data_IF_231422954129
#
_entry.id   IF_231422954129
#
_cell.length_a   1.000
_cell.length_b   1.000
_cell.length_c   1.000
_cell.angle_alpha   90.00
_cell.angle_beta   90.00
_cell.angle_gamma   90.00
#
_symmetry.space_group_name_H-M   'P 1'
#
loop_
_entity.id
_entity.type
_entity.pdbx_description
1 polymer ?
#
# COMPACT_ATOMS: atom_id res chain seq x y z
N UNK A 1 1.34 -13.21 -9.68
CA UNK A 1 1.21 -12.24 -9.95
C UNK A 1 2.12 -11.94 -11.15
N UNK A 2 2.07 -10.81 -12.74
CA UNK A 2 3.11 -11.21 -13.66
C UNK A 2 4.68 -10.52 -13.14
N UNK A 3 5.18 -11.28 -14.01
CA UNK A 3 7.05 -11.03 -13.46
C UNK A 3 7.38 -9.61 -13.25
N UNK A 4 6.26 -8.51 -13.91
CA UNK A 4 6.03 -6.88 -13.83
C UNK A 4 6.04 -6.54 -12.26
N UNK A 5 4.92 -7.12 -11.67
CA UNK A 5 4.03 -7.15 -10.17
C UNK A 5 5.11 -7.07 -8.93
N UNK A 6 5.90 -9.05 -9.49
CA UNK A 6 6.57 -8.79 -8.56
C UNK A 6 7.77 -8.28 -8.64
N UNK A 7 8.22 -7.31 -9.46
CA UNK A 7 9.49 -6.28 -9.55
C UNK A 7 9.43 -5.25 -8.34
N UNK A 8 8.03 -5.04 -8.44
CA UNK A 8 7.20 -3.76 -7.24
C UNK A 8 7.28 -4.31 -6.61
N UNK A 9 6.39 -5.58 -6.35
CA UNK A 9 6.43 -6.22 -4.58
C UNK A 9 7.72 -6.49 -4.13
N UNK A 10 8.63 -6.80 -4.47
CA UNK A 10 10.03 -7.19 -3.73
C UNK A 10 10.43 -5.98 -3.34
N UNK A 11 10.18 -4.60 -4.06
CA UNK A 11 10.63 -3.29 -3.75
C UNK A 11 10.10 -2.88 -2.42
N UNK A 12 8.74 -3.11 -2.38
CA UNK A 12 7.64 -3.10 -1.66
C UNK A 12 7.94 -3.78 -0.24
N UNK A 13 8.00 -5.29 -0.29
CA UNK A 13 8.69 -6.19 0.97
C UNK A 13 10.28 -5.16 1.51
N UNK A 14 10.96 -4.95 0.46
CA UNK A 14 12.08 -4.46 1.11
C UNK A 14 12.08 -3.50 2.17
N UNK A 15 11.22 -2.22 1.27
CA UNK A 15 11.14 -0.89 2.07
C UNK A 15 10.12 -1.13 3.21
N UNK A 16 8.44 -1.00 2.85
CA UNK A 16 7.61 -0.89 3.37
C UNK A 16 7.31 -2.31 4.23
N UNK A 17 7.45 -3.27 3.98
CA UNK A 17 7.37 -4.59 4.95
C UNK A 17 8.34 -4.37 6.39
N UNK A 18 9.54 -4.20 6.17
CA UNK A 18 10.18 -4.30 7.07
C UNK A 18 10.12 -3.13 7.93
N UNK A 19 9.80 -1.89 7.67
CA UNK A 19 9.21 -1.23 8.75
C UNK A 19 7.58 -1.62 9.28
N UNK A 20 6.93 -2.45 8.22
CA UNK A 20 5.02 -2.25 9.05
C UNK A 20 5.35 -2.72 10.44
N UNK A 21 4.39 -2.50 10.98
CA UNK A 21 3.98 -2.89 12.54
C UNK A 21 3.75 -4.46 12.63
N UNK A 22 3.08 -5.04 11.71
CA UNK A 22 2.61 -5.88 11.42
C UNK A 22 3.85 -7.29 11.08
N UNK A 23 5.27 -6.60 10.66
CA UNK A 23 6.47 -7.36 10.34
C UNK A 23 7.25 -7.77 11.70
N UNK A 24 8.16 -9.59 11.36
CA UNK A 24 8.29 -9.78 11.88
C UNK A 24 9.61 -8.64 13.05
N UNK A 25 9.75 -8.96 14.50
CA UNK A 25 10.61 -8.21 15.08
C UNK A 25 12.06 -7.77 14.59
N UNK A 26 12.63 -8.54 13.84
CA UNK A 26 14.35 -8.54 13.33
C UNK A 26 13.97 -7.89 12.29
N UNK A 27 13.22 -7.48 11.32
CA UNK A 27 13.33 -6.40 9.95
C UNK A 27 13.36 -6.80 9.09
N UNK A 28 12.89 -8.42 8.76
CA UNK A 28 13.49 -8.96 7.56
C UNK A 28 11.77 -8.70 6.43
N UNK A 29 11.14 -8.03 7.33
CA UNK A 29 9.80 -7.75 6.34
C UNK A 29 8.70 -8.98 6.14
N UNK A 30 8.66 -10.15 6.94
CA UNK A 30 7.93 -11.46 7.14
C UNK A 30 6.99 -11.20 7.87
N UNK A 31 5.79 -10.56 6.90
CA UNK A 31 4.28 -10.43 7.36
C UNK A 31 3.96 -11.09 8.27
N UNK A 32 3.23 -11.00 9.57
CA UNK A 32 2.82 -12.16 10.92
C UNK A 32 1.42 -12.04 10.88
N UNK A 33 0.98 -10.84 10.02
CA UNK A 33 -0.59 -11.17 9.98
C UNK A 33 -0.74 -12.69 9.44
N UNK A 34 -2.17 -13.27 10.30
CA UNK A 34 -2.34 -14.74 9.68
C UNK A 34 -2.96 -14.73 8.35
N UNK A 35 -3.34 -15.69 7.59
CA UNK A 35 -3.69 -15.65 6.77
C UNK A 35 -5.37 -15.26 6.53
N UNK A 36 -5.61 -15.46 7.56
CA UNK A 36 -7.15 -15.19 7.71
C UNK A 36 -7.64 -13.87 7.47
N UNK A 37 -6.55 -12.61 7.77
CA UNK A 37 -6.42 -11.14 7.91
C UNK A 37 -5.61 -10.84 6.20
N UNK A 38 -5.96 -10.32 5.39
CA UNK A 38 -5.37 -10.02 4.65
C UNK A 38 -4.49 -8.91 4.38
N UNK A 39 -3.74 -8.78 3.81
CA UNK A 39 -3.16 -7.36 4.27
C UNK A 39 -3.14 -6.35 3.06
N UNK A 40 -3.88 -5.39 3.29
CA UNK A 40 -4.44 -4.41 2.20
C UNK A 40 -3.20 -3.95 0.81
N UNK A 41 -2.10 -3.60 1.08
CA UNK A 41 -1.11 -3.23 0.64
C UNK A 41 -1.01 -4.89 -0.29
N UNK A 42 -0.94 -6.32 -0.18
CA UNK A 42 -0.95 -7.29 -0.74
C UNK A 42 -2.19 -7.84 -1.48
N UNK A 43 -3.38 -7.10 -1.56
CA UNK A 43 -4.86 -7.73 -1.63
C UNK A 43 -5.07 -6.74 -2.74
N UNK A 44 -4.70 -5.33 -2.52
CA UNK A 44 -4.97 -4.33 -3.90
C UNK A 44 -3.35 -4.46 -4.59
N UNK A 45 -2.33 -4.92 -4.66
CA UNK A 45 -1.19 -4.52 -5.31
C UNK A 45 -1.29 -4.22 -6.45
N UNK A 46 -2.13 -5.03 -7.50
CA UNK A 46 -2.32 -4.26 -8.80
C UNK A 46 -2.55 -3.45 -8.76
N UNK A 47 -3.91 -2.76 -8.36
CA UNK A 47 -4.50 -1.35 -8.51
C UNK A 47 -3.63 -0.02 -8.27
N UNK A 48 -2.67 -0.56 -6.65
CA UNK A 48 -1.37 0.48 -5.79
C UNK A 48 -0.87 0.46 -7.30
N UNK A 49 -0.17 -0.44 -8.21
CA UNK A 49 0.53 -0.17 -9.02
C UNK A 49 0.33 0.62 -9.83
N UNK A 50 -0.79 0.64 -10.86
CA UNK A 50 -1.57 1.29 -11.91
C UNK A 50 -1.49 2.82 -11.53
N UNK A 51 -2.01 3.20 -9.87
CA UNK A 51 -1.97 4.44 -9.74
C UNK A 51 -0.73 5.16 -10.13
N UNK A 52 0.51 4.54 -9.30
CA UNK A 52 1.73 4.98 -8.89
C UNK A 52 2.27 5.13 -10.27
N UNK A 53 2.35 4.47 -11.61
CA UNK A 53 2.51 4.15 -12.77
C UNK A 53 1.90 5.15 -13.60
N UNK A 54 0.61 5.91 -13.14
CA UNK A 54 0.07 6.79 -13.98
C UNK A 54 0.52 8.13 -13.42
N UNK A 55 0.51 8.40 -12.07
CA UNK A 55 0.23 9.62 -11.97
C UNK A 55 1.63 10.54 -12.20
N UNK A 56 2.95 10.16 -11.59
CA UNK A 56 4.07 10.25 -11.51
C UNK A 56 4.11 11.82 -11.23
N UNK A 57 3.57 12.32 -10.39
CA UNK A 57 3.52 13.12 -9.93
C UNK A 57 4.76 13.90 -8.76
N UNK A 58 4.99 15.13 -8.33
CA UNK A 58 6.52 15.03 -7.40
C UNK A 58 5.38 16.03 -6.21
N UNK A 59 4.43 15.56 -6.48
CA UNK A 59 3.08 15.84 -5.32
C UNK A 59 2.61 14.27 -4.40
N UNK A 60 2.93 14.02 -3.44
CA UNK A 60 2.55 13.18 -2.57
C UNK A 60 0.74 13.42 -2.41
N UNK A 61 0.64 14.31 -2.40
CA UNK A 61 -1.38 14.60 -2.49
C UNK A 61 -1.99 13.99 -3.52
N UNK A 62 -1.34 13.87 -4.65
CA UNK A 62 -1.86 13.34 -5.80
C UNK A 62 -2.17 11.88 -5.82
N UNK A 63 -1.05 11.34 -5.40
CA UNK A 63 -1.07 9.71 -5.01
C UNK A 63 -2.25 9.55 -4.07
N UNK A 64 -2.41 10.20 -3.20
CA UNK A 64 -3.50 10.39 -2.08
C UNK A 64 -4.55 10.10 -2.75
N UNK A 65 -5.11 11.41 -3.64
CA UNK A 65 -6.37 11.41 -3.60
C UNK A 65 -6.33 9.99 -4.84
N UNK A 66 -5.71 9.51 -5.35
CA UNK A 66 -5.68 8.67 -6.61
C UNK A 66 -6.18 7.61 -5.54
N UNK A 67 -5.44 6.93 -4.66
CA UNK A 67 -5.75 6.03 -3.26
C UNK A 67 -7.40 6.13 -2.98
N UNK A 68 -8.01 7.47 -2.65
CA UNK A 68 -9.28 7.61 -2.34
C UNK A 68 -9.45 6.98 -3.45
N UNK A 69 -9.80 7.59 -4.35
CA UNK A 69 -10.93 7.47 -5.63
C UNK A 69 -10.89 6.14 -6.09
N UNK A 70 -9.73 5.09 -5.92
CA UNK A 70 -9.86 3.92 -7.05
C UNK A 70 -9.27 2.60 -5.76
N UNK A 71 -9.34 3.14 -4.89
CA UNK A 71 -9.37 2.05 -3.81
C UNK A 71 -10.19 2.23 -2.29
N UNK A 72 -9.89 3.34 -2.10
CA UNK A 72 -10.62 3.16 -0.64
C UNK A 72 -12.23 3.23 -0.88
N UNK A 73 -13.02 4.13 -1.90
CA UNK A 73 -14.20 4.04 -2.30
C UNK A 73 -15.02 2.58 -2.55
N UNK A 74 -13.72 1.69 -2.90
CA UNK A 74 -14.08 -0.30 -3.24
C UNK A 74 -14.16 -0.74 -2.01
N UNK A 75 -13.29 -0.69 -0.78
CA UNK A 75 -12.65 -1.24 0.22
C UNK A 75 -13.50 -1.11 1.50
N UNK A 76 -13.27 -0.09 2.30
CA UNK A 76 -13.84 -0.03 3.08
C UNK A 76 -14.85 1.17 3.93
N UNK A 77 -14.22 2.44 3.22
CA UNK A 77 -15.14 3.73 3.33
C UNK A 77 -16.75 3.43 2.69
N UNK A 78 -17.12 4.22 3.59
CA UNK A 78 -18.52 4.69 3.12
C UNK A 78 -18.80 5.17 2.47
N UNK A 79 -20.58 5.72 1.89
CA UNK A 79 -20.68 6.44 0.86
C UNK A 79 -20.38 8.00 1.86
N UNK A 80 -20.65 8.16 2.51
CA UNK A 80 -19.98 9.61 3.05
C UNK A 80 -18.79 9.87 3.22
N UNK A 81 -17.91 9.10 3.15
CA UNK A 81 -16.28 9.23 2.73
C UNK A 81 -15.47 8.66 4.13
N UNK A 82 -16.35 7.80 4.79
CA UNK A 82 -15.60 7.62 5.81
C UNK A 82 -15.02 6.10 6.20
N UNK A 83 -13.99 6.20 7.06
CA UNK A 83 -13.26 4.76 6.67
C UNK A 83 -12.50 4.95 8.42
N UNK A 84 -12.94 3.77 8.86
CA UNK A 84 -12.67 3.48 10.53
C UNK A 84 -10.99 3.42 10.74
N UNK A 85 -10.81 2.45 9.50
CA UNK A 85 -9.22 1.75 9.92
C UNK A 85 -8.39 2.91 9.39
N UNK A 86 -8.81 4.31 8.41
CA UNK A 86 -7.55 5.19 7.87
C UNK A 86 -7.94 6.74 9.91
N UNK A 87 -9.13 6.37 9.96
CA UNK A 87 -9.27 7.59 10.96
C UNK A 87 -8.70 6.68 12.16
N UNK A 88 -8.65 5.53 12.52
CA UNK A 88 -7.80 5.09 13.57
C UNK A 88 -6.38 4.94 13.03
N UNK A 89 -5.70 5.52 11.97
CA UNK A 89 -4.05 4.79 11.38
C UNK A 89 -3.84 3.43 11.57
N UNK A 90 -4.79 2.24 11.12
CA UNK A 90 -4.53 0.66 11.29
C UNK A 90 -4.78 0.45 10.21
N UNK A 91 -4.98 1.44 9.14
CA UNK A 91 -4.88 0.86 7.48
C UNK A 91 -3.76 1.09 7.50
N UNK A 92 -2.92 -0.14 6.54
CA UNK A 92 -1.57 -0.27 6.32
C UNK A 92 -1.12 0.06 5.14
N UNK A 93 -2.35 -0.11 4.42
CA UNK A 93 -1.99 0.90 2.98
C UNK A 93 -1.92 2.03 3.01
N UNK A 94 -2.74 2.64 4.42
CA UNK A 94 -3.20 4.24 4.12
C UNK A 94 -1.77 4.98 4.47
N UNK A 95 -1.40 4.27 5.94
CA UNK A 95 -0.06 4.97 7.04
C UNK A 95 1.05 4.58 5.59
N UNK A 96 1.33 3.31 5.24
CA UNK A 96 2.47 3.66 4.55
C UNK A 96 2.56 4.01 3.03
N UNK A 97 1.35 4.31 2.81
CA UNK A 97 1.01 4.76 1.30
C UNK A 97 2.57 5.70 0.26
N UNK A 98 2.96 6.56 1.39
CA UNK A 98 4.20 7.52 0.59
C UNK A 98 5.23 6.48 0.77
N UNK A 99 5.56 5.61 1.58
CA UNK A 99 6.69 4.72 1.36
C UNK A 99 6.57 3.46 0.16
N UNK A 100 5.12 3.33 0.25
CA UNK A 100 4.68 2.72 -0.64
C UNK A 100 5.30 3.05 -2.66
N UNK A 101 4.74 4.40 -2.63
CA UNK A 101 5.21 4.81 -3.67
C UNK A 101 6.51 5.06 -3.85
N UNK A 102 7.31 5.62 -2.63
CA UNK A 102 8.78 5.78 -2.86
C UNK A 102 9.55 4.54 -3.08
N UNK A 103 9.18 3.48 -2.62
CA UNK A 103 9.62 2.06 -2.51
C UNK A 103 9.46 1.70 -4.28
N UNK A 104 8.46 1.90 -4.64
CA UNK A 104 8.08 1.48 -6.52
C UNK A 104 8.86 2.60 -7.39
N UNK A 105 8.69 3.70 -6.66
CA UNK A 105 9.56 5.25 -7.81
C UNK A 105 11.09 4.69 -7.93
N UNK A 106 11.54 3.37 -7.08
CA UNK A 106 12.93 3.10 -6.78
C UNK A 106 13.22 2.26 -7.87
N UNK A 107 12.60 1.61 -8.41
CA UNK A 107 12.34 0.51 -8.99
C UNK A 107 12.64 1.41 -11.01
N UNK A 108 13.67 0.71 -11.55
CA UNK A 108 14.26 1.15 -12.61
C UNK A 108 14.03 -0.25 -13.33
#
# INVERSE_FOLDING_TARGET
MTPELEKYWHAVQNTVCKVCIDSDPYGDGICRISEMSMCGVKEYFPKIVNIVLRIKSDNMNDYIIALRENICKECRETPDGVCELRNSVECALDRYFPLIVQAMESVK
#
